data_IF_113749116367
#
_entry.id   IF_113749116367
#
_cell.length_a   1.000
_cell.length_b   1.000
_cell.length_c   1.000
_cell.angle_alpha   90.00
_cell.angle_beta   90.00
_cell.angle_gamma   90.00
#
_symmetry.space_group_name_H-M   'P 1'
#
loop_
_entity.id
_entity.type
_entity.pdbx_description
1 polymer ?
#
# COMPACT_ATOMS: atom_id res chain seq x y z
N UNK A 1 4.04 -24.42 0.54
CA UNK A 1 4.09 -23.74 -0.58
C UNK A 1 5.13 -22.25 -0.11
N UNK A 2 6.18 -22.03 -0.71
CA UNK A 2 7.02 -20.71 -0.19
C UNK A 2 5.68 -19.36 -0.59
N UNK A 3 5.78 -18.57 0.34
CA UNK A 3 4.92 -17.45 0.98
C UNK A 3 5.64 -16.43 0.48
N UNK A 4 5.11 -15.23 0.11
CA UNK A 4 6.23 -13.91 -0.46
C UNK A 4 5.49 -13.26 -0.09
N UNK A 5 5.92 -12.42 1.55
CA UNK A 5 5.75 -11.07 2.12
C UNK A 5 5.79 -10.28 1.74
N UNK A 6 4.76 -9.27 1.20
CA UNK A 6 4.65 -8.24 -0.08
C UNK A 6 3.69 -7.05 0.93
N UNK A 7 4.72 -5.70 0.97
CA UNK A 7 3.39 -4.74 1.83
C UNK A 7 2.54 -4.00 1.14
N UNK A 8 1.53 -3.72 0.84
CA UNK A 8 0.56 -3.67 -0.02
C UNK A 8 1.42 -2.15 -0.61
N UNK A 9 1.74 -0.89 0.06
CA UNK A 9 2.58 -0.02 -0.89
C UNK A 9 3.52 -0.25 -1.32
N UNK A 10 3.97 -1.17 -1.58
CA UNK A 10 5.65 -2.04 -2.18
C UNK A 10 5.13 -2.68 -3.41
N UNK A 11 3.78 -3.37 -3.90
CA UNK A 11 3.18 -3.89 -4.75
C UNK A 11 2.68 -2.58 -5.24
N UNK A 12 2.09 -1.64 -5.14
CA UNK A 12 1.26 -0.73 -6.12
C UNK A 12 2.47 0.64 -6.64
N UNK A 13 3.16 0.56 -5.55
CA UNK A 13 4.54 1.62 -6.28
C UNK A 13 5.24 1.25 -6.99
N UNK A 14 5.74 -0.37 -7.00
CA UNK A 14 6.27 -1.46 -7.49
C UNK A 14 5.36 -0.93 -9.36
N UNK A 15 4.21 -1.38 -9.48
CA UNK A 15 3.86 -1.61 -10.71
C UNK A 15 3.01 -0.84 -10.97
N UNK A 16 2.96 0.61 -10.52
CA UNK A 16 1.92 1.90 -11.12
C UNK A 16 2.75 3.07 -10.64
N UNK A 17 3.80 3.03 -10.26
CA UNK A 17 4.81 4.30 -10.03
C UNK A 17 5.18 4.58 -11.42
N UNK A 18 4.87 5.93 -11.63
CA UNK A 18 5.03 6.75 -13.24
C UNK A 18 6.08 7.91 -12.72
N UNK A 19 6.48 8.32 -13.67
CA UNK A 19 7.67 9.53 -13.62
C UNK A 19 8.68 9.47 -13.70
N UNK A 20 9.65 10.37 -13.38
CA UNK A 20 10.99 10.67 -13.01
C UNK A 20 11.86 10.11 -11.87
N UNK A 21 12.62 9.58 -12.06
CA UNK A 21 13.53 9.16 -10.40
C UNK A 21 13.86 10.48 -10.12
N UNK A 22 12.84 11.21 -8.91
CA UNK A 22 13.38 12.08 -8.73
C UNK A 22 14.24 12.02 -6.98
N UNK A 23 15.66 12.30 -7.44
CA UNK A 23 17.00 12.03 -6.89
C UNK A 23 16.80 13.17 -5.91
N UNK A 24 16.24 14.20 -5.60
CA UNK A 24 16.14 15.17 -4.46
C UNK A 24 16.31 14.42 -2.87
N UNK A 25 16.74 14.44 -2.09
CA UNK A 25 16.58 13.98 -0.96
C UNK A 25 15.35 14.92 -0.34
N UNK A 26 14.24 14.49 -0.38
CA UNK A 26 12.75 15.18 0.89
C UNK A 26 13.33 14.86 2.38
N UNK A 27 13.71 15.08 2.57
CA UNK A 27 14.69 15.62 3.96
C UNK A 27 13.45 14.38 5.27
N UNK A 28 14.15 14.20 6.46
CA UNK A 28 13.16 13.47 7.73
C UNK A 28 12.35 14.56 7.61
N UNK A 29 11.93 15.59 7.97
CA UNK A 29 11.38 17.11 7.96
C UNK A 29 9.90 16.79 7.92
N UNK A 30 9.71 16.53 5.98
CA UNK A 30 8.57 16.15 5.72
C UNK A 30 7.79 14.73 5.86
N UNK A 31 8.20 13.71 5.83
CA UNK A 31 8.44 12.29 6.97
C UNK A 31 7.01 12.34 7.79
N UNK A 32 8.12 13.47 8.65
CA UNK A 32 7.29 14.29 10.14
C UNK A 32 6.37 14.76 9.76
N UNK A 33 6.34 15.75 9.35
CA UNK A 33 5.03 16.51 9.34
C UNK A 33 4.16 16.24 8.65
N UNK A 34 4.28 14.97 7.70
CA UNK A 34 3.36 14.43 6.90
C UNK A 34 2.43 13.31 7.70
N UNK A 35 3.37 12.44 8.90
CA UNK A 35 2.75 11.97 10.21
C UNK A 35 2.21 12.42 11.28
N UNK A 36 2.36 14.00 11.17
CA UNK A 36 1.64 14.79 12.33
C UNK A 36 0.48 15.25 11.67
N UNK A 37 0.27 16.00 10.29
CA UNK A 37 -1.03 15.76 9.36
C UNK A 37 -1.98 15.06 9.76
N UNK A 38 -1.47 13.73 8.96
CA UNK A 38 -2.55 12.56 9.43
C UNK A 38 -2.80 12.40 10.90
N UNK A 39 -1.83 12.25 11.55
CA UNK A 39 -2.60 12.50 12.85
C UNK A 39 -3.72 13.44 13.22
N UNK A 40 -3.58 14.51 12.65
CA UNK A 40 -4.21 15.68 12.69
C UNK A 40 -5.54 15.49 12.11
N UNK A 41 -5.71 15.19 11.13
CA UNK A 41 -6.90 14.82 10.06
C UNK A 41 -7.62 13.73 10.79
N UNK A 42 -6.94 12.44 11.27
CA UNK A 42 -7.66 11.35 11.83
C UNK A 42 -8.51 11.85 13.01
N UNK A 43 -7.73 12.66 13.98
CA UNK A 43 -8.12 13.08 15.33
C UNK A 43 -9.39 13.86 15.06
N UNK A 44 -9.48 14.97 13.62
CA UNK A 44 -10.15 15.86 13.45
C UNK A 44 -11.90 15.07 12.42
N UNK A 45 -11.84 13.89 12.60
CA UNK A 45 -12.99 13.05 11.87
C UNK A 45 -13.75 12.43 12.76
N UNK A 46 -13.04 12.46 13.98
CA UNK A 46 -14.40 12.33 14.94
C UNK A 46 -14.69 10.77 15.69
N UNK A 47 -15.75 10.48 16.28
CA UNK A 47 -15.87 9.02 16.75
C UNK A 47 -16.69 8.38 15.54
N UNK A 48 -16.14 7.05 15.42
CA UNK A 48 -16.02 6.23 14.21
C UNK A 48 -15.83 6.24 13.26
N UNK A 49 -14.75 6.60 13.07
CA UNK A 49 -13.36 6.95 12.57
C UNK A 49 -12.34 6.04 12.90
N UNK A 50 -12.24 4.90 12.28
CA UNK A 50 -10.90 4.42 12.81
C UNK A 50 -9.73 4.37 12.48
N UNK A 51 -8.61 4.95 12.61
CA UNK A 51 -7.56 5.30 12.32
C UNK A 51 -6.43 4.51 12.20
N UNK A 52 -5.39 4.39 11.84
CA UNK A 52 -4.07 2.83 11.14
C UNK A 52 -4.56 2.10 11.49
N UNK A 53 -5.12 1.36 10.95
CA UNK A 53 -6.38 -0.05 10.68
C UNK A 53 -5.46 -0.75 9.94
N UNK A 54 -4.52 -1.97 10.81
CA UNK A 54 -3.64 -2.85 9.97
C UNK A 54 -4.94 -3.88 9.37
N UNK A 55 -4.33 -4.50 8.33
CA UNK A 55 -5.13 -4.95 7.08
C UNK A 55 -4.14 -6.00 6.95
N UNK A 56 -4.44 -7.65 6.52
CA UNK A 56 -3.28 -8.54 6.10
C UNK A 56 -4.25 -9.54 5.33
N UNK A 57 -3.99 -10.05 4.48
CA UNK A 57 -4.28 -10.99 3.84
C UNK A 57 -3.70 -11.93 2.99
N UNK A 58 -3.95 -13.24 3.34
CA UNK A 58 -3.57 -14.16 2.27
C UNK A 58 -3.93 -14.11 0.47
N UNK A 59 -3.65 -14.41 -0.61
CA UNK A 59 -3.82 -14.38 -2.10
C UNK A 59 -3.07 -15.00 -2.64
N UNK A 60 -3.59 -15.83 -3.65
CA UNK A 60 -2.59 -16.67 -4.59
C UNK A 60 -2.85 -16.01 -6.24
N UNK A 61 -1.79 -15.78 -7.24
CA UNK A 61 -1.67 -16.05 -8.05
C UNK A 61 -0.57 -16.80 -8.77
N UNK A 62 -1.23 -17.06 -9.54
CA UNK A 62 -0.04 -18.00 -10.84
C UNK A 62 0.96 -19.17 -9.96
N UNK A 63 0.20 -19.79 -9.45
CA UNK A 63 0.68 -20.86 -8.28
C UNK A 63 1.70 -20.22 -7.27
N UNK A 64 1.56 -18.71 -7.15
CA UNK A 64 2.39 -18.36 -6.07
C UNK A 64 1.73 -17.54 -4.40
N UNK A 65 1.84 -18.10 -3.66
CA UNK A 65 1.24 -17.53 -2.48
C UNK A 65 1.59 -16.29 -1.68
N UNK A 66 1.05 -15.52 -1.71
CA UNK A 66 1.42 -13.94 -1.21
C UNK A 66 0.40 -13.27 0.19
N UNK A 67 1.68 -13.03 1.37
CA UNK A 67 0.82 -12.58 2.25
C UNK A 67 1.29 -11.09 2.15
N UNK A 68 -0.10 -10.39 1.95
CA UNK A 68 -0.29 -9.02 1.98
C UNK A 68 -0.64 -8.02 2.83
N UNK A 69 0.27 -6.91 3.65
CA UNK A 69 0.22 -6.26 4.44
C UNK A 69 0.06 -5.02 4.79
N UNK A 70 -0.61 -3.78 5.13
CA UNK A 70 -0.20 -2.45 5.36
C UNK A 70 -1.28 -1.55 6.40
N UNK A 71 -1.36 -0.62 6.39
CA UNK A 71 -2.27 -0.31 7.18
C UNK A 71 -3.13 1.00 6.52
N UNK A 72 -4.11 1.07 6.44
CA UNK A 72 -5.04 1.76 5.66
C UNK A 72 -5.22 3.26 6.78
N UNK A 73 -5.04 4.47 6.18
CA UNK A 73 -4.86 5.71 7.15
C UNK A 73 -6.40 5.73 7.95
N UNK A 74 -7.54 5.63 7.39
CA UNK A 74 -8.67 5.51 8.15
C UNK A 74 -9.57 4.26 7.25
N UNK A 75 -10.79 4.16 8.04
CA UNK A 75 -11.69 3.75 7.88
C UNK A 75 -13.02 4.13 8.23
N UNK A 76 -14.12 4.16 8.33
CA UNK A 76 -15.57 5.09 8.84
C UNK A 76 -16.53 4.46 7.84
N UNK A 77 -17.96 4.63 8.70
CA UNK A 77 -19.40 4.77 8.32
C UNK A 77 -19.91 6.01 7.92
N UNK A 78 -20.26 6.52 6.68
CA UNK A 78 -20.70 7.63 6.35
C UNK A 78 -22.12 7.38 7.06
N UNK A 79 -23.00 8.49 7.04
CA UNK A 79 -24.35 8.74 7.53
C UNK A 79 -25.32 7.91 6.36
N UNK A 80 -25.11 7.16 5.80
CA UNK A 80 -25.84 6.19 4.67
C UNK A 80 -25.56 4.85 4.93
N UNK A 81 -24.70 4.41 5.87
CA UNK A 81 -24.39 3.36 6.57
C UNK A 81 -22.97 2.52 5.49
N UNK A 82 -22.91 3.84 4.22
CA UNK A 82 -21.51 2.88 3.48
C UNK A 82 -19.85 2.91 3.98
N UNK A 83 -19.31 2.31 4.08
CA UNK A 83 -18.03 1.74 4.72
C UNK A 83 -17.39 2.14 3.89
N UNK A 84 -16.57 3.51 4.21
CA UNK A 84 -15.40 3.91 3.06
C UNK A 84 -13.90 3.93 3.82
N UNK A 85 -13.11 3.44 2.97
CA UNK A 85 -11.24 3.23 3.14
C UNK A 85 -11.00 4.89 3.09
N UNK A 86 -10.31 5.56 3.64
CA UNK A 86 -9.79 6.88 3.79
C UNK A 86 -8.24 6.65 3.75
N UNK A 87 -7.56 6.67 2.39
CA UNK A 87 -6.48 7.21 1.99
C UNK A 87 -5.84 8.79 1.75
N UNK A 88 -4.94 9.04 3.08
CA UNK A 88 -4.48 10.72 3.59
C UNK A 88 -3.06 10.92 2.44
N UNK A 89 -2.94 11.80 1.86
CA UNK A 89 -1.74 12.07 1.00
C UNK A 89 -1.36 13.56 1.59
N UNK A 90 -0.17 14.07 1.86
CA UNK A 90 -0.17 15.63 1.94
C UNK A 90 1.06 15.80 0.26
N UNK A 91 0.41 16.59 0.06
CA UNK A 91 1.06 17.17 -1.38
C UNK A 91 1.74 18.84 -1.19
N UNK A 92 2.35 19.48 -1.94
CA UNK A 92 2.99 20.74 -2.12
C UNK A 92 2.14 21.29 -3.59
N UNK A 93 1.42 20.08 -4.27
CA UNK A 93 0.60 20.64 -5.59
C UNK A 93 -0.23 21.76 -5.40
N UNK A 94 -0.25 22.75 -6.00
CA UNK A 94 -1.16 23.91 -6.08
C UNK A 94 -2.60 23.42 -5.87
N UNK A 95 -3.29 24.05 -5.10
CA UNK A 95 -4.57 22.99 -4.68
C UNK A 95 -5.46 23.00 -5.38
N UNK A 96 -5.88 24.52 -6.96
CA UNK A 96 -6.63 24.08 -7.96
C UNK A 96 -5.72 23.02 -8.88
N UNK A 97 -4.98 22.21 -9.01
CA UNK A 97 -3.98 21.32 -9.63
C UNK A 97 -4.33 20.27 -9.10
N UNK A 98 -4.92 20.39 -8.22
CA UNK A 98 -4.95 19.03 -7.68
C UNK A 98 -6.56 17.92 -7.82
N UNK A 99 -6.01 16.59 -8.47
CA UNK A 99 -7.44 16.13 -9.11
C UNK A 99 -7.18 14.63 -8.48
N UNK A 100 -8.10 14.02 -9.46
CA UNK A 100 -8.58 12.59 -9.03
C UNK A 100 -7.06 11.65 -9.51
N UNK A 101 -6.62 12.26 -10.84
CA UNK A 101 -5.65 11.23 -11.24
C UNK A 101 -4.60 11.81 -11.37
N UNK A 102 -4.12 12.93 -9.52
CA UNK A 102 -2.67 13.65 -9.33
C UNK A 102 -1.84 11.80 -9.11
N UNK A 103 -2.08 11.29 -8.82
CA UNK A 103 -1.48 9.71 -8.85
C UNK A 103 -1.97 8.43 -8.60
N UNK A 104 -1.90 7.65 -9.80
CA UNK A 104 -2.67 6.36 -9.48
C UNK A 104 -2.09 5.35 -8.74
N UNK A 105 -1.37 5.50 -7.84
CA UNK A 105 -0.62 4.51 -6.64
C UNK A 105 -1.55 4.97 -5.63
N UNK A 106 -2.34 6.26 -5.11
CA UNK A 106 -3.34 6.56 -4.26
C UNK A 106 -4.37 5.63 -4.18
N UNK A 107 -5.05 5.90 -5.56
CA UNK A 107 -6.51 5.01 -5.42
C UNK A 107 -5.88 3.52 -5.38
N UNK A 108 -5.00 3.53 -5.99
CA UNK A 108 -4.71 1.56 -6.06
C UNK A 108 -4.58 1.41 -5.06
N UNK A 109 -3.85 2.03 -3.99
CA UNK A 109 -3.43 1.23 -2.42
C UNK A 109 -4.89 1.80 -1.81
N UNK A 110 -5.31 2.37 -2.02
CA UNK A 110 -7.04 2.61 -1.28
C UNK A 110 -7.99 1.69 -1.34
N UNK A 111 -7.59 1.01 -3.04
CA UNK A 111 -8.35 -0.03 -3.47
C UNK A 111 -8.30 -1.54 -3.00
N UNK A 112 -6.66 -1.60 -2.99
CA UNK A 112 -6.32 -3.11 -2.03
C UNK A 112 -6.72 -3.18 -0.88
N UNK A 113 -6.46 -2.08 -0.63
CA UNK A 113 -7.10 -2.00 1.52
C UNK A 113 -9.03 -2.48 1.38
N UNK A 114 -9.46 -1.72 0.19
CA UNK A 114 -11.28 -1.80 0.51
C UNK A 114 -10.91 -3.27 0.28
N UNK A 115 -10.47 -4.19 -1.24
CA UNK A 115 -10.38 -5.46 -1.55
C UNK A 115 -10.38 -6.36 0.01
N UNK A 116 -9.42 -6.01 0.56
CA UNK A 116 -9.34 -6.75 2.11
C UNK A 116 -10.23 -6.60 2.82
N UNK A 117 -10.37 -5.60 3.44
CA UNK A 117 -11.37 -5.04 4.36
C UNK A 117 -13.02 -5.80 4.15
N UNK A 118 -13.44 -5.51 2.46
CA UNK A 118 -14.47 -6.11 2.02
C UNK A 118 -14.92 -7.60 2.08
N UNK A 119 -13.68 -8.45 1.65
CA UNK A 119 -13.39 -9.75 1.96
C UNK A 119 -13.34 -9.65 3.44
N UNK A 120 -13.21 -9.25 4.35
CA UNK A 120 -13.02 -9.50 5.37
C UNK A 120 -14.22 -9.80 6.17
N UNK A 121 -14.96 -8.67 6.17
CA UNK A 121 -16.29 -8.06 6.34
C UNK A 121 -17.39 -8.80 5.61
N UNK A 122 -17.05 -9.24 4.66
CA UNK A 122 -18.55 -9.80 3.75
C UNK A 122 -19.00 -8.79 2.99
N UNK A 123 -18.64 -7.76 2.61
CA UNK A 123 -19.35 -6.05 2.54
C UNK A 123 -19.31 -6.46 0.79
N UNK A 124 -20.36 -6.09 0.20
CA UNK A 124 -20.54 -6.36 -0.87
C UNK A 124 -20.24 -4.86 -2.05
N UNK A 125 -20.17 -3.94 -1.72
CA UNK A 125 -19.71 -2.46 -1.33
C UNK A 125 -19.37 -1.78 -0.93
N UNK A 126 -18.70 -1.11 -0.96
CA UNK A 126 -17.59 0.03 -0.30
C UNK A 126 -17.17 1.18 -0.97
N UNK A 127 -17.31 2.35 -0.21
CA UNK A 127 -16.20 3.58 -0.91
C UNK A 127 -15.02 3.65 -0.74
N UNK A 128 -14.05 3.92 -1.34
CA UNK A 128 -12.26 4.72 -1.09
C UNK A 128 -13.11 6.37 -1.43
N UNK A 129 -12.45 6.91 -0.27
CA UNK A 129 -11.91 8.38 -0.37
C UNK A 129 -10.44 8.62 -0.18
N UNK A 130 -9.82 9.49 -1.41
CA UNK A 130 -8.63 9.67 -1.44
C UNK A 130 -8.55 11.37 -0.76
N UNK A 131 -7.99 11.41 0.18
CA UNK A 131 -7.48 12.85 0.91
C UNK A 131 -6.74 14.04 0.96
N UNK A 132 -6.35 14.83 0.23
CA UNK A 132 -5.30 15.71 -0.03
C UNK A 132 -5.52 16.73 0.55
N UNK A 133 -4.28 16.50 1.33
CA UNK A 133 -4.21 17.64 2.32
C UNK A 133 -2.70 18.44 1.72
N UNK A 134 -2.66 19.73 1.32
CA UNK A 134 -2.02 20.74 0.81
C UNK A 134 -0.95 21.43 1.82
N UNK A 135 -0.02 21.29 1.87
CA UNK A 135 0.93 21.72 2.84
C UNK A 135 0.85 22.90 3.67
N UNK A 136 1.14 23.66 2.12
CA UNK A 136 1.30 25.69 2.46
C UNK A 136 -0.08 26.40 2.81
N UNK A 137 -0.74 25.61 2.10
CA UNK A 137 -2.59 26.52 2.45
C UNK A 137 -3.09 25.76 3.55
N UNK A 138 -3.05 24.95 3.76
CA UNK A 138 -4.11 24.07 4.89
C UNK A 138 -4.92 23.33 4.57
N UNK A 139 -5.52 23.41 2.89
CA UNK A 139 -6.61 23.47 1.91
C UNK A 139 -6.23 21.65 2.13
N UNK A 140 -8.12 21.13 2.09
CA UNK A 140 -8.16 19.50 1.95
C UNK A 140 -9.06 19.51 0.38
N UNK A 141 -8.82 18.52 0.02
CA UNK A 141 -9.02 17.99 -0.95
C UNK A 141 -9.69 16.74 -1.50
N UNK A 142 -11.15 16.05 -1.57
CA UNK A 142 -11.09 15.02 -1.23
C UNK A 142 -11.98 14.02 -2.31
N UNK A 143 -11.59 12.89 -2.74
CA UNK A 143 -12.61 12.63 -4.15
C UNK A 143 -13.05 11.19 -3.85
N UNK A 144 -14.00 10.48 -3.58
CA UNK A 144 -14.77 9.21 -3.37
C UNK A 144 -15.37 8.59 -4.14
N UNK A 145 -14.75 7.36 -4.45
CA UNK A 145 -15.47 6.52 -5.87
C UNK A 145 -16.06 5.23 -4.54
N UNK A 146 -17.30 4.41 -5.05
CA UNK A 146 -17.88 3.47 -4.61
C UNK A 146 -17.37 2.44 -5.74
N UNK A 147 -16.91 1.14 -4.72
CA UNK A 147 -16.84 -0.28 -5.94
C UNK A 147 -17.34 -0.97 -5.15
N UNK A 148 -17.43 -2.34 -6.24
CA UNK A 148 -18.26 -3.66 -5.72
C UNK A 148 -17.03 -4.37 -5.04
N UNK A 149 -17.39 -5.28 -4.59
CA UNK A 149 -16.45 -6.15 -3.66
C UNK A 149 -15.97 -6.85 -5.18
N UNK A 150 -16.64 -7.28 -5.82
CA UNK A 150 -15.67 -7.98 -7.40
C UNK A 150 -14.89 -7.39 -8.08
N UNK A 151 -15.42 -5.86 -8.06
CA UNK A 151 -14.24 -4.72 -8.89
C UNK A 151 -13.23 -4.82 -8.29
N UNK A 152 -13.04 -4.69 -6.98
CA UNK A 152 -11.99 -4.71 -5.97
C UNK A 152 -11.15 -5.95 -5.67
N UNK A 153 -11.68 -7.00 -6.07
CA UNK A 153 -10.65 -8.46 -6.04
C UNK A 153 -10.56 -8.65 -7.81
N UNK A 154 -10.54 -8.08 -8.16
CA UNK A 154 -10.23 -8.27 -9.82
C UNK A 154 -9.21 -7.39 -9.75
N UNK A 155 -9.17 -6.32 -9.51
CA UNK A 155 -8.22 -5.23 -9.15
C UNK A 155 -6.77 -6.11 -8.31
N UNK A 156 -7.37 -6.18 -7.62
CA UNK A 156 -6.39 -6.94 -6.60
C UNK A 156 -5.67 -8.10 -7.31
N UNK A 157 -6.24 -9.09 -7.93
CA UNK A 157 -5.79 -10.45 -8.95
C UNK A 157 -4.87 -9.77 -10.21
N UNK A 158 -5.55 -8.55 -10.61
CA UNK A 158 -4.38 -8.18 -11.62
C UNK A 158 -3.41 -8.00 -11.19
N UNK A 159 -3.18 -7.01 -10.09
CA UNK A 159 -2.01 -6.55 -9.77
C UNK A 159 -1.02 -7.31 -9.10
N UNK A 160 -1.33 -8.70 -8.47
CA UNK A 160 -0.41 -10.17 -8.30
C UNK A 160 -0.15 -10.61 -9.44
N UNK A 161 -1.42 -10.97 -10.47
CA UNK A 161 -0.74 -11.60 -11.72
C UNK A 161 0.33 -10.80 -12.57
N UNK A 162 0.11 -9.68 -12.67
CA UNK A 162 1.05 -8.38 -13.42
C UNK A 162 2.75 -8.36 -11.93
N UNK A 163 2.56 -8.50 -10.68
CA UNK A 163 3.51 -9.18 -10.17
C UNK A 163 4.19 -10.30 -10.20
N UNK A 164 3.70 -11.64 -10.48
CA UNK A 164 4.50 -12.65 -10.46
C UNK A 164 5.49 -13.07 -11.08
N UNK A 165 5.76 -12.51 -12.00
CA UNK A 165 7.11 -12.98 -12.50
C UNK A 165 8.25 -12.52 -11.92
N UNK A 166 7.82 -11.10 -11.36
CA UNK A 166 9.29 -10.65 -10.17
C UNK A 166 9.04 -11.37 -8.93
N UNK A 167 8.31 -11.84 -8.90
CA UNK A 167 7.78 -12.45 -7.36
C UNK A 167 8.70 -14.05 -8.03
N UNK A 168 8.58 -14.70 -8.84
CA UNK A 168 8.75 -16.15 -9.38
C UNK A 168 10.59 -15.68 -9.57
N UNK A 169 10.84 -14.53 -9.73
CA UNK A 169 12.36 -14.51 -9.86
C UNK A 169 13.04 -14.23 -8.62
N UNK A 170 12.36 -13.64 -7.52
CA UNK A 170 13.08 -13.76 -6.25
C UNK A 170 13.33 -15.35 -5.62
N UNK A 171 11.88 -16.41 -5.68
CA UNK A 171 11.91 -16.83 -5.41
C UNK A 171 13.26 -18.00 -6.13
N UNK A 172 13.23 -17.61 -7.47
CA UNK A 172 14.48 -18.65 -8.24
C UNK A 172 15.98 -17.88 -7.47
N UNK A 173 15.75 -16.74 -7.04
CA UNK A 173 17.13 -16.31 -6.63
C UNK A 173 17.65 -16.99 -5.61
N UNK A 174 16.62 -16.53 -4.41
CA UNK A 174 16.85 -17.10 -3.45
C UNK A 174 17.34 -18.63 -3.11
N UNK A 175 16.70 -19.23 -4.11
CA UNK A 175 16.33 -20.71 -3.70
C UNK A 175 18.49 -20.68 -4.79
N UNK A 176 18.95 -20.39 -5.66
CA UNK A 176 19.92 -20.22 -5.71
C UNK A 176 21.21 -19.86 -4.95
N UNK A 177 20.67 -18.52 -4.20
CA UNK A 177 21.61 -18.35 -3.53
C UNK A 177 22.09 -19.03 -2.20
N UNK A 178 20.90 -19.43 -2.11
CA UNK A 178 20.51 -20.63 -0.35
C UNK A 178 21.54 -21.99 -0.61
N UNK A 179 21.56 -22.36 -2.37
CA UNK A 179 22.04 -23.32 -2.48
C UNK A 179 23.65 -22.97 -2.63
N UNK A 180 24.12 -22.05 -3.04
CA UNK A 180 25.32 -21.36 -3.43
C UNK A 180 25.80 -21.02 -2.30
N UNK A 181 25.10 -20.51 -0.64
CA UNK A 181 25.88 -20.56 0.64
C UNK A 181 26.21 -22.02 1.28
N UNK A 182 25.27 -23.57 0.68
CA UNK A 182 25.51 -24.05 1.60
C UNK A 182 26.69 -25.14 0.77
N UNK A 183 27.10 -24.81 -0.54
CA UNK A 183 28.11 -25.12 -1.03
C UNK A 183 29.32 -24.35 -0.44
N UNK A 184 29.43 -23.13 0.08
CA UNK A 184 30.48 -22.18 0.32
C UNK A 184 31.31 -23.62 1.19
N UNK A 185 32.48 -23.80 0.84
CA UNK A 185 33.84 -24.25 1.86
C UNK A 185 34.38 -23.29 1.97
N UNK A 186 35.01 -22.80 3.92
CA UNK A 186 35.63 -22.16 4.14
C UNK A 186 37.04 -22.67 3.64
N UNK A 187 38.30 -21.56 2.86
CA UNK A 187 39.29 -21.85 2.22
C UNK A 187 40.34 -22.33 3.15
N UNK A 188 39.66 -22.47 4.79
CA UNK A 188 40.77 -22.37 5.96
C UNK A 188 40.27 -23.72 6.85
N UNK A 189 41.16 -24.50 7.06
CA UNK A 189 40.31 -25.79 7.85
C UNK A 189 40.07 -25.32 9.63
N UNK A 190 40.45 -23.79 9.96
CA UNK A 190 39.98 -23.20 11.23
C UNK A 190 40.05 -22.01 10.91
N UNK A 191 39.24 -21.09 11.56
CA UNK A 191 39.21 -19.82 12.02
C UNK A 191 40.37 -19.36 12.71
N UNK A 192 41.12 -18.29 11.93
CA UNK A 192 42.32 -17.31 13.04
C UNK A 192 40.97 -17.02 14.11
N UNK A 193 41.13 -17.26 15.44
CA UNK A 193 41.30 -16.87 16.66
C UNK A 193 41.66 -15.31 16.80
N UNK A 194 40.59 -14.85 16.88
CA UNK A 194 41.13 -12.81 17.08
C UNK A 194 41.50 -12.69 18.19
#
# INVERSE_FOLDING_TARGET
MASIHLPIRQLVEFLLRTGSIDSRFTGFDRANEGARIHRRLQKAAGEGYQAEVFLSAEREACGIAFTLEGRADGIFTDENGTVTIDEIKTTTVPYEEITEELNPCHWAQGMVYAAIYSSQQGLETLAVRLTYYQVDTDQIQRFTRQFSRQQLEQFLQQLLTQYAPWAQRQLDWDTRRSQSLAALQFPFAEYRPG
#
